data_IF_831618615237
#
_entry.id   IF_831618615237
#
_cell.length_a   1.000
_cell.length_b   1.000
_cell.length_c   1.000
_cell.angle_alpha   90.00
_cell.angle_beta   90.00
_cell.angle_gamma   90.00
#
_symmetry.space_group_name_H-M   'P 1'
#
loop_
_entity.id
_entity.type
_entity.pdbx_description
1 polymer ?
#
# COMPACT_ATOMS: atom_id res chain seq x y z
N UNK A 1 -24.91 -34.53 13.11
CA UNK A 1 -24.79 -33.96 14.04
C UNK A 1 -23.42 -32.69 13.82
N UNK A 2 -23.74 -31.21 14.30
CA UNK A 2 -22.57 -30.44 14.14
C UNK A 2 -23.13 -29.24 13.38
N UNK A 3 -23.39 -28.05 13.96
CA UNK A 3 -23.90 -27.06 13.66
C UNK A 3 -22.84 -26.08 12.56
N UNK A 4 -23.74 -25.70 11.47
CA UNK A 4 -23.29 -24.37 10.79
C UNK A 4 -23.68 -23.21 11.56
N UNK A 5 -22.78 -22.62 12.11
CA UNK A 5 -22.60 -21.02 11.94
C UNK A 5 -21.00 -20.31 12.79
N UNK A 6 -20.25 -20.38 11.93
CA UNK A 6 -19.44 -18.89 12.59
C UNK A 6 -19.06 -18.35 10.82
N UNK A 7 -20.19 -17.79 10.18
CA UNK A 7 -19.91 -16.85 8.85
C UNK A 7 -19.68 -15.19 9.14
N UNK A 8 -19.98 -15.17 10.39
CA UNK A 8 -20.70 -13.63 10.68
C UNK A 8 -19.57 -13.32 11.25
N UNK A 9 -18.96 -11.82 10.75
CA UNK A 9 -18.08 -11.08 10.91
C UNK A 9 -18.18 -10.50 12.58
N UNK A 10 -17.69 -10.93 13.51
CA UNK A 10 -17.40 -10.48 14.82
C UNK A 10 -17.78 -9.10 15.05
N UNK A 11 -18.82 -9.09 16.12
CA UNK A 11 -19.26 -7.54 16.36
C UNK A 11 -18.51 -6.66 16.36
N UNK A 12 -17.36 -6.81 17.49
CA UNK A 12 -16.16 -6.36 17.29
C UNK A 12 -15.38 -5.65 16.34
N UNK A 13 -14.87 -6.17 15.62
CA UNK A 13 -14.37 -6.18 14.18
C UNK A 13 -15.02 -5.30 13.16
N UNK A 14 -16.63 -5.52 13.65
CA UNK A 14 -17.27 -4.86 12.73
C UNK A 14 -17.66 -3.07 12.89
N UNK A 15 -18.00 -3.00 14.69
CA UNK A 15 -17.77 -1.71 15.02
C UNK A 15 -16.81 -1.07 14.65
N UNK A 16 -15.26 -1.58 15.08
CA UNK A 16 -14.03 -0.80 14.58
C UNK A 16 -14.03 -0.93 13.24
N UNK A 17 -13.94 -1.59 11.89
CA UNK A 17 -14.34 -1.15 10.73
C UNK A 17 -15.54 0.06 10.69
N UNK A 18 -16.48 0.16 11.28
CA UNK A 18 -17.39 1.49 11.36
C UNK A 18 -16.61 2.51 11.69
N UNK A 19 -15.69 2.44 12.72
CA UNK A 19 -15.38 3.75 13.44
C UNK A 19 -14.17 4.31 12.23
N UNK A 20 -13.32 3.29 11.81
CA UNK A 20 -11.94 3.33 11.15
C UNK A 20 -12.29 3.69 9.69
N UNK A 21 -13.66 3.14 9.25
CA UNK A 21 -13.88 3.42 7.49
C UNK A 21 -15.07 4.06 7.31
N UNK A 22 -15.56 4.44 6.10
CA UNK A 22 -16.48 5.39 5.31
C UNK A 22 -17.62 4.06 5.34
N UNK A 23 -17.48 2.72 5.36
CA UNK A 23 -18.39 1.54 4.85
C UNK A 23 -19.28 0.98 6.00
N UNK A 24 -20.58 0.81 5.28
CA UNK A 24 -21.80 0.30 6.29
C UNK A 24 -21.42 -1.07 6.35
N UNK A 25 -22.57 -1.50 7.23
CA UNK A 25 -21.94 -2.43 7.98
C UNK A 25 -22.98 -3.50 6.54
N UNK A 26 -23.80 -3.47 6.28
CA UNK A 26 -24.22 -4.01 4.93
C UNK A 26 -23.56 -4.61 4.19
N UNK A 27 -22.42 -3.49 3.48
CA UNK A 27 -21.55 -3.44 2.50
C UNK A 27 -20.65 -4.19 3.38
N UNK A 28 -20.00 -4.17 4.65
CA UNK A 28 -18.58 -4.89 5.10
C UNK A 28 -18.81 -6.94 5.59
N UNK A 29 -19.99 -6.55 5.37
CA UNK A 29 -20.95 -7.98 5.88
C UNK A 29 -20.64 -9.04 4.30
N UNK A 30 -21.37 -8.17 3.06
CA UNK A 30 -21.00 -8.61 2.19
C UNK A 30 -19.81 -9.01 1.61
N UNK A 31 -18.94 -7.98 1.62
CA UNK A 31 -17.48 -8.65 1.49
C UNK A 31 -16.87 -9.69 2.16
N UNK A 32 -16.96 -9.75 3.42
CA UNK A 32 -16.99 -10.55 4.38
C UNK A 32 -16.99 -11.89 3.71
N UNK A 33 -18.28 -12.37 3.44
CA UNK A 33 -19.08 -13.41 2.86
C UNK A 33 -18.57 -13.52 1.62
N UNK A 34 -17.78 -12.53 0.65
CA UNK A 34 -17.24 -12.99 -1.11
C UNK A 34 -15.73 -13.23 -0.16
N UNK A 35 -14.97 -12.68 0.53
CA UNK A 35 -13.70 -13.10 0.73
C UNK A 35 -13.61 -14.72 1.85
N UNK A 36 -14.73 -14.90 2.41
CA UNK A 36 -14.33 -16.08 2.87
C UNK A 36 -14.79 -17.20 1.81
N UNK A 37 -15.41 -16.69 0.35
CA UNK A 37 -15.18 -17.96 -0.83
C UNK A 37 -14.33 -17.83 -1.40
N UNK A 38 -13.41 -17.00 -1.43
CA UNK A 38 -12.32 -16.61 -2.39
C UNK A 38 -10.79 -17.00 -1.38
N UNK A 39 -11.43 -17.08 -0.02
CA UNK A 39 -9.84 -17.08 1.04
C UNK A 39 -10.57 -17.94 2.17
N UNK A 40 -11.26 -19.23 1.71
CA UNK A 40 -11.56 -20.23 2.36
C UNK A 40 -11.09 -20.39 4.15
N UNK A 41 -10.06 -19.65 4.38
CA UNK A 41 -9.24 -19.58 5.43
C UNK A 41 -9.33 -18.42 6.26
N UNK A 42 -10.05 -17.59 6.02
CA UNK A 42 -9.94 -15.88 6.31
C UNK A 42 -9.03 -15.27 6.05
N UNK A 43 -8.46 -15.70 5.66
CA UNK A 43 -6.63 -14.92 5.60
C UNK A 43 -6.52 -14.75 3.88
N UNK A 44 -5.60 -13.77 3.51
CA UNK A 44 -4.91 -13.50 2.33
C UNK A 44 -2.93 -13.96 2.68
N UNK A 45 -2.81 -14.98 1.70
CA UNK A 45 -1.72 -14.85 1.93
C UNK A 45 -0.61 -14.18 1.21
N UNK A 46 0.59 -13.49 1.10
CA UNK A 46 2.01 -13.12 0.78
C UNK A 46 1.79 -13.17 -0.84
N UNK A 47 1.39 -14.79 -1.08
CA UNK A 47 1.93 -15.04 -2.60
C UNK A 47 0.62 -14.86 -3.49
N UNK A 48 -0.55 -15.16 -2.38
CA UNK A 48 -1.79 -14.53 -3.74
C UNK A 48 -2.05 -12.85 -3.61
N UNK A 49 -1.71 -12.14 -2.85
CA UNK A 49 -1.30 -11.06 -2.61
C UNK A 49 -0.22 -10.50 -4.02
N UNK A 50 0.44 -11.16 -4.32
CA UNK A 50 1.26 -10.53 -5.42
C UNK A 50 0.97 -11.27 -6.80
N UNK A 51 0.38 -12.29 -6.45
CA UNK A 51 -0.59 -12.80 -7.85
C UNK A 51 -1.74 -12.05 -8.27
N UNK A 52 -2.77 -10.93 -7.82
CA UNK A 52 -3.55 -10.22 -7.84
C UNK A 52 -2.46 -8.76 -8.89
N UNK A 53 -1.53 -8.74 -7.58
CA UNK A 53 -0.92 -7.18 -8.54
C UNK A 53 -0.41 -7.46 -9.70
N UNK A 54 0.46 -8.48 -9.98
CA UNK A 54 0.32 -9.89 -11.39
C UNK A 54 -0.17 -9.68 -12.20
N UNK A 55 -1.69 -9.63 -12.16
CA UNK A 55 -2.62 -10.00 -13.06
C UNK A 55 -3.47 -8.69 -13.24
N UNK A 56 -2.64 -7.38 -12.50
CA UNK A 56 -2.69 -5.96 -12.99
C UNK A 56 -1.78 -5.15 -13.61
N UNK A 57 -0.49 -5.78 -13.82
CA UNK A 57 0.41 -4.97 -13.59
C UNK A 57 1.24 -6.08 -14.88
N UNK A 58 0.84 -6.60 -15.92
CA UNK A 58 1.37 -7.84 -16.98
C UNK A 58 2.40 -7.39 -17.43
N UNK A 59 2.70 -5.92 -17.57
CA UNK A 59 4.11 -5.17 -18.31
C UNK A 59 5.30 -4.96 -17.53
N UNK A 60 5.14 -5.21 -16.09
CA UNK A 60 5.98 -4.71 -15.38
C UNK A 60 5.91 -5.86 -14.86
N UNK A 61 7.08 -5.45 -13.18
CA UNK A 61 7.87 -6.41 -12.15
C UNK A 61 6.87 -5.81 -10.77
N UNK A 62 5.93 -6.19 -10.56
CA UNK A 62 5.45 -5.73 -9.61
C UNK A 62 5.13 -6.31 -8.29
N UNK A 63 6.24 -7.47 -8.54
CA UNK A 63 6.37 -8.49 -7.39
C UNK A 63 7.27 -7.51 -5.94
N UNK A 64 7.91 -7.18 -6.27
CA UNK A 64 8.85 -6.16 -5.39
C UNK A 64 7.80 -5.32 -4.20
N UNK A 65 7.14 -4.31 -5.10
CA UNK A 65 6.21 -3.56 -4.74
C UNK A 65 5.06 -3.89 -4.40
N UNK A 66 4.49 -4.68 -4.46
CA UNK A 66 3.37 -5.56 -4.18
C UNK A 66 3.96 -6.18 -2.40
N UNK A 67 5.28 -7.05 -2.36
CA UNK A 67 5.77 -7.35 -0.98
C UNK A 67 5.88 -6.39 0.01
N UNK A 68 6.20 -4.97 -0.43
CA UNK A 68 5.87 -3.61 0.54
C UNK A 68 4.93 -3.51 0.51
N UNK A 69 3.84 -2.91 -0.06
CA UNK A 69 2.46 -3.19 0.45
C UNK A 69 1.62 -3.96 1.09
N UNK A 70 2.08 -5.40 1.04
CA UNK A 70 2.06 -6.07 1.53
C UNK A 70 1.75 -6.07 3.23
N UNK A 71 3.55 -5.66 3.29
CA UNK A 71 3.70 -5.61 4.67
C UNK A 71 3.51 -4.34 5.34
N UNK A 72 3.26 -3.23 4.46
CA UNK A 72 2.66 -1.81 4.98
C UNK A 72 0.72 -2.50 5.19
N UNK A 73 0.43 -3.42 5.22
CA UNK A 73 -0.90 -3.75 5.87
C UNK A 73 -1.16 -4.70 6.24
N UNK A 74 0.00 -5.48 6.99
CA UNK A 74 0.31 -6.75 7.63
C UNK A 74 0.22 -6.16 8.78
N UNK A 75 -0.20 -5.59 9.93
CA UNK A 75 -0.18 -4.63 10.85
C UNK A 75 0.32 -5.74 12.18
N UNK A 76 0.15 -6.75 12.38
CA UNK A 76 0.26 -7.86 13.32
C UNK A 76 1.91 -8.42 13.04
N UNK A 77 2.37 -8.56 11.76
CA UNK A 77 3.20 -8.89 10.97
C UNK A 77 3.50 -10.96 11.44
N UNK A 78 2.27 -11.65 10.93
CA UNK A 78 1.45 -12.96 10.92
C UNK A 78 1.82 -12.95 9.65
N UNK A 79 2.31 -12.41 8.56
CA UNK A 79 2.52 -13.36 7.09
C UNK A 79 1.28 -13.18 6.36
N UNK A 80 0.33 -12.91 6.91
CA UNK A 80 -1.40 -13.04 5.99
C UNK A 80 -1.80 -11.92 6.26
N UNK A 81 -2.87 -11.23 5.52
CA UNK A 81 -3.91 -10.17 5.77
C UNK A 81 -5.10 -10.88 6.40
N UNK A 82 -5.49 -10.44 7.40
CA UNK A 82 -6.73 -10.88 7.90
C UNK A 82 -7.88 -10.18 7.32
N UNK A 83 -9.34 -10.11 7.55
CA UNK A 83 -10.37 -8.81 6.81
C UNK A 83 -10.43 -8.07 7.22
N UNK A 84 -9.84 -7.38 8.27
CA UNK A 84 -9.57 -6.05 8.95
C UNK A 84 -8.73 -5.50 8.30
N UNK A 85 -7.12 -6.07 8.22
CA UNK A 85 -6.15 -5.23 7.43
C UNK A 85 -6.59 -5.10 5.89
N UNK A 86 -7.20 -6.13 5.27
CA UNK A 86 -7.29 -6.17 4.11
C UNK A 86 -8.50 -5.06 3.81
N UNK A 87 -9.33 -4.34 4.48
CA UNK A 87 -11.11 -3.80 4.66
C UNK A 87 -10.19 -2.14 4.60
N UNK A 88 -9.02 -2.55 5.54
CA UNK A 88 -8.18 -0.74 5.38
C UNK A 88 -7.18 -0.64 5.00
N UNK A 89 -6.65 -1.19 4.18
CA UNK A 89 -5.87 -1.18 3.13
C UNK A 89 -6.74 -0.85 1.83
N UNK A 90 -8.31 -1.62 1.43
CA UNK A 90 -9.04 -0.94 0.33
C UNK A 90 -9.34 0.71 1.12
N UNK A 91 -9.99 0.91 2.57
CA UNK A 91 -9.96 1.87 2.37
C UNK A 91 -8.56 3.32 2.65
N UNK A 92 -7.70 3.25 2.79
CA UNK A 92 -6.53 3.75 2.68
C UNK A 92 -6.19 3.98 1.34
N UNK A 93 -6.65 3.29 0.25
CA UNK A 93 -6.02 2.81 -1.40
C UNK A 93 -7.06 4.23 -2.00
N UNK A 94 -8.42 3.79 -1.43
CA UNK A 94 -9.79 4.46 -1.93
C UNK A 94 -10.36 5.68 -1.69
N UNK A 95 -9.85 5.84 -0.13
CA UNK A 95 -10.67 7.42 0.57
C UNK A 95 -10.25 8.23 -0.08
N UNK A 96 -9.72 8.94 -0.81
CA UNK A 96 -9.13 10.11 -1.62
C UNK A 96 -8.80 11.11 -0.90
N UNK A 97 -8.72 10.88 0.65
CA UNK A 97 -8.12 11.38 1.58
C UNK A 97 -6.78 11.60 2.03
N UNK A 98 -6.23 13.11 1.12
CA UNK A 98 -4.61 12.76 1.21
C UNK A 98 -3.58 13.03 2.31
N UNK A 99 -4.05 13.10 3.51
CA UNK A 99 -3.54 12.87 4.46
C UNK A 99 -3.01 11.43 5.24
N UNK A 100 -4.24 10.61 4.91
CA UNK A 100 -4.18 9.15 5.42
C UNK A 100 -3.15 8.40 4.13
N UNK A 101 -3.45 9.29 2.90
CA UNK A 101 -2.44 8.40 1.84
C UNK A 101 -1.26 8.59 2.32
N UNK A 102 -0.47 9.72 2.95
CA UNK A 102 0.48 10.46 3.29
C UNK A 102 1.13 9.10 4.40
N UNK A 103 0.15 9.09 5.66
CA UNK A 103 0.36 8.33 6.49
C UNK A 103 0.94 6.90 6.22
N UNK A 104 -0.31 6.41 5.49
CA UNK A 104 0.34 5.03 4.53
C UNK A 104 1.10 4.67 3.82
N UNK A 105 1.59 5.98 3.16
CA UNK A 105 2.69 6.32 2.24
C UNK A 105 4.09 6.21 2.87
N UNK A 106 3.91 6.84 4.25
CA UNK A 106 5.19 6.77 5.39
C UNK A 106 5.29 5.46 6.10
N UNK A 107 4.30 4.58 6.11
CA UNK A 107 4.44 3.12 6.46
C UNK A 107 5.03 2.06 5.70
N UNK A 108 4.68 2.89 3.68
CA UNK A 108 5.83 2.07 3.06
C UNK A 108 6.66 2.00 2.84
N UNK A 109 7.22 3.28 3.09
CA UNK A 109 8.33 3.82 3.39
C UNK A 109 9.25 3.26 4.77
N UNK A 110 8.59 3.49 6.02
CA UNK A 110 9.52 2.49 6.86
C UNK A 110 9.18 1.46 6.50
N UNK A 111 10.69 0.73 6.48
CA UNK A 111 10.85 -0.78 6.22
C UNK A 111 10.53 -1.73 7.28
N UNK A 112 11.37 -0.94 8.09
CA UNK A 112 11.94 -1.87 9.69
C UNK A 112 10.81 -1.47 10.38
N UNK A 113 9.60 -0.57 10.90
CA UNK A 113 8.86 -0.47 11.66
C UNK A 113 9.26 0.87 12.42
N UNK A 114 10.60 1.68 12.29
CA UNK A 114 10.90 2.26 13.96
C UNK A 114 10.69 3.37 14.19
N UNK A 115 9.56 3.74 13.02
CA UNK A 115 8.94 4.96 13.25
C UNK A 115 10.15 6.29 12.67
N UNK A 116 10.69 5.86 11.37
CA UNK A 116 11.56 6.75 10.69
C UNK A 116 12.38 5.90 9.72
N UNK A 117 11.99 7.04 8.76
CA UNK A 117 12.38 6.57 7.40
C UNK A 117 14.04 6.79 7.23
N UNK A 118 14.92 5.99 6.79
CA UNK A 118 16.56 6.32 6.67
C UNK A 118 16.52 6.28 4.59
N UNK A 119 17.62 6.38 4.65
CA UNK A 119 17.95 6.53 2.92
C UNK A 119 18.08 5.52 2.53
N UNK A 120 18.32 4.19 3.14
CA UNK A 120 18.17 2.90 2.23
C UNK A 120 17.02 2.62 2.09
N UNK A 121 15.94 2.91 2.82
CA UNK A 121 14.65 2.45 2.84
C UNK A 121 13.58 3.43 1.58
N UNK A 122 14.09 4.67 1.66
CA UNK A 122 14.24 5.64 0.28
C UNK A 122 14.64 4.77 -0.47
N UNK A 123 15.31 4.32 -0.89
CA UNK A 123 16.31 3.61 -2.28
C UNK A 123 15.47 2.34 -2.52
N UNK A 124 15.16 1.32 -1.05
CA UNK A 124 14.46 0.50 -1.86
C UNK A 124 13.42 0.35 -2.24
N UNK A 125 12.65 1.23 -1.69
CA UNK A 125 10.98 1.97 -2.14
C UNK A 125 11.20 2.19 -3.40
N UNK A 126 12.11 3.20 -3.66
CA UNK A 126 11.66 3.55 -5.09
C UNK A 126 12.00 2.89 -6.27
N UNK A 127 13.32 1.92 -5.66
CA UNK A 127 13.37 1.00 -6.63
C UNK A 127 12.40 -0.14 -6.83
N UNK A 128 11.42 -0.53 -6.00
CA UNK A 128 10.24 -1.38 -6.25
C UNK A 128 8.92 -0.57 -7.18
N UNK A 129 8.95 1.10 -6.81
CA UNK A 129 8.28 1.95 -7.27
C UNK A 129 8.59 2.17 -9.32
N UNK A 130 10.03 2.37 -9.25
CA UNK A 130 10.70 2.32 -10.79
C UNK A 130 10.50 1.10 -11.61
N UNK A 131 10.48 -0.11 -10.83
CA UNK A 131 10.68 -1.21 -11.52
C UNK A 131 8.97 -1.61 -12.17
N UNK A 132 7.91 -0.70 -11.11
CA UNK A 132 6.39 -0.68 -11.79
C UNK A 132 6.78 0.35 -13.08
N UNK A 133 7.33 0.74 -14.15
CA UNK A 133 6.80 1.47 -14.66
C UNK A 133 7.67 0.71 -16.32
N UNK A 134 6.83 0.84 -17.04
CA UNK A 134 7.09 0.30 -18.23
C UNK A 134 8.57 0.32 -19.00
N UNK A 135 9.18 -0.88 -19.01
CA UNK A 135 11.06 -0.13 -19.48
C UNK A 135 10.99 0.67 -20.90
N UNK A 136 10.09 0.55 -21.99
CA UNK A 136 9.90 1.41 -22.67
C UNK A 136 10.05 2.47 -22.07
N UNK A 137 8.90 3.32 -21.03
CA UNK A 137 8.59 4.74 -20.89
C UNK A 137 9.76 5.23 -19.84
N UNK A 138 10.92 4.07 -19.07
CA UNK A 138 11.81 4.56 -18.42
C UNK A 138 12.70 5.27 -19.21
N UNK A 139 13.00 5.24 -20.54
CA UNK A 139 13.66 6.25 -21.06
C UNK A 139 12.97 7.56 -21.88
N UNK A 140 11.84 7.48 -21.46
CA UNK A 140 10.95 9.04 -21.64
C UNK A 140 11.54 9.69 -20.44
N UNK A 141 11.78 9.24 -18.91
CA UNK A 141 11.94 9.76 -18.14
C UNK A 141 13.06 11.08 -18.03
N UNK A 142 12.64 11.89 -17.04
CA UNK A 142 13.89 13.50 -16.86
C UNK A 142 15.31 12.84 -16.30
N UNK A 143 15.88 13.43 -16.92
CA UNK A 143 17.70 12.68 -16.62
C UNK A 143 17.91 12.41 -15.05
N UNK A 144 17.51 13.47 -14.45
CA UNK A 144 17.58 13.47 -12.96
C UNK A 144 16.62 12.21 -12.21
N UNK A 145 16.10 11.50 -13.12
CA UNK A 145 14.69 10.54 -12.58
C UNK A 145 14.86 9.61 -13.41
N UNK A 146 15.56 9.41 -14.21
CA UNK A 146 16.02 7.79 -15.11
C UNK A 146 16.19 6.51 -14.78
N UNK A 147 16.91 6.70 -13.38
CA UNK A 147 17.63 5.58 -12.17
C UNK A 147 16.57 5.54 -11.10
N UNK A 148 16.84 4.46 -10.17
CA UNK A 148 16.40 4.47 -9.14
C UNK A 148 16.95 5.39 -7.64
N UNK A 149 18.20 5.12 -8.15
CA UNK A 149 19.59 6.07 -7.22
C UNK A 149 18.93 7.53 -7.23
N UNK A 150 18.89 7.85 -8.46
CA UNK A 150 18.63 9.52 -9.02
C UNK A 150 17.44 9.86 -7.85
N UNK A 151 16.63 9.24 -8.42
CA UNK A 151 14.62 9.52 -7.63
C UNK A 151 15.30 9.41 -6.14
N UNK A 152 15.79 8.98 -5.62
CA UNK A 152 15.95 8.34 -4.45
C UNK A 152 16.78 9.56 -3.62
N UNK A 153 18.19 9.63 -4.37
CA UNK A 153 18.72 10.90 -3.87
C UNK A 153 18.05 12.33 -3.99
N UNK A 154 17.57 12.27 -5.02
CA UNK A 154 16.39 13.66 -5.56
C UNK A 154 15.40 13.75 -4.05
N UNK A 155 14.87 12.67 -3.74
CA UNK A 155 14.15 12.58 -2.36
C UNK A 155 14.78 13.35 -1.37
N UNK A 156 15.79 12.25 -1.22
CA UNK A 156 16.39 12.48 0.02
C UNK A 156 17.28 14.21 0.24
N UNK A 157 17.77 14.58 -1.02
CA UNK A 157 18.57 16.06 -0.86
C UNK A 157 16.97 17.07 -0.80
N UNK A 158 15.99 16.33 -1.13
CA UNK A 158 14.67 17.58 -0.80
C UNK A 158 14.57 17.41 0.79
N UNK A 159 14.51 17.02 1.24
CA UNK A 159 14.32 16.42 3.15
C UNK A 159 15.76 17.48 3.72
N UNK A 160 16.56 17.53 3.26
CA UNK A 160 18.20 17.91 3.37
C UNK A 160 18.52 16.99 4.29
N UNK A 161 18.58 16.02 4.29
CA UNK A 161 19.31 14.82 5.06
C UNK A 161 20.42 14.40 5.08
N UNK A 162 21.54 14.13 5.79
CA UNK A 162 22.52 13.48 6.02
C UNK A 162 22.54 12.42 5.28
N UNK A 163 23.44 11.44 5.19
CA UNK A 163 23.96 10.21 4.68
C UNK A 163 22.92 9.22 6.14
N UNK A 164 23.60 9.21 7.31
CA UNK A 164 22.65 9.11 8.32
C UNK A 164 21.75 9.76 9.12
N UNK A 165 21.05 10.70 8.52
CA UNK A 165 19.87 11.15 9.08
C UNK A 165 18.52 10.13 9.05
N UNK A 166 17.12 10.88 9.84
CA UNK A 166 16.18 10.17 9.90
C UNK A 166 15.42 11.22 9.56
N UNK A 167 14.36 10.38 8.26
CA UNK A 167 13.00 11.17 8.21
C UNK A 167 11.57 11.28 9.44
N UNK A 168 11.22 11.38 10.11
CA UNK A 168 9.99 11.02 10.69
C UNK A 168 8.72 11.66 10.08
N UNK A 169 7.92 10.63 10.49
CA UNK A 169 6.71 10.44 9.93
C UNK A 169 5.94 12.54 9.62
N UNK A 170 5.94 13.26 10.49
CA UNK A 170 5.32 14.80 10.54
C UNK A 170 6.00 15.47 9.91
N UNK A 171 7.40 15.32 9.69
CA UNK A 171 8.85 15.73 8.32
C UNK A 171 8.32 15.38 7.25
N UNK A 172 7.89 14.13 7.10
CA UNK A 172 7.68 13.31 5.53
C UNK A 172 6.33 13.83 5.00
N UNK A 173 5.37 13.65 6.02
CA UNK A 173 4.01 14.25 5.91
C UNK A 173 4.11 15.90 5.02
N UNK A 174 4.78 16.59 5.98
CA UNK A 174 4.10 17.79 5.64
C UNK A 174 5.28 18.03 4.49
N UNK A 175 6.60 17.53 4.38
CA UNK A 175 7.54 17.66 3.14
C UNK A 175 7.05 17.62 1.96
N UNK A 176 6.24 16.57 1.73
CA UNK A 176 5.55 15.50 0.91
C UNK A 176 4.42 16.93 0.58
N UNK A 177 3.30 17.35 1.24
CA UNK A 177 2.04 18.39 1.51
C UNK A 177 2.43 19.51 0.79
N UNK A 178 4.11 19.83 1.13
CA UNK A 178 4.55 21.07 0.72
C UNK A 178 5.08 21.57 -0.97
N UNK A 179 5.56 20.20 -1.14
CA UNK A 179 6.24 19.87 -2.34
C UNK A 179 5.24 18.62 -3.51
N UNK A 180 4.73 19.00 -4.79
CA UNK A 180 4.00 18.18 -5.69
C UNK A 180 5.02 17.74 -6.52
N UNK A 181 6.03 18.41 -6.58
CA UNK A 181 7.32 16.91 -7.16
C UNK A 181 7.63 15.59 -6.58
N UNK A 182 7.89 15.95 -5.28
CA UNK A 182 8.45 15.26 -4.13
C UNK A 182 7.18 14.01 -4.26
N UNK A 183 5.69 14.45 -3.96
CA UNK A 183 4.48 13.60 -3.73
C UNK A 183 4.48 12.90 -5.06
N UNK A 184 4.82 13.23 -6.64
CA UNK A 184 5.14 12.66 -7.77
C UNK A 184 5.68 11.17 -7.53
N UNK A 185 7.32 11.82 -6.98
CA UNK A 185 8.32 10.80 -6.79
C UNK A 185 7.71 9.65 -6.10
N UNK A 186 7.13 10.00 -4.90
CA UNK A 186 7.13 8.61 -3.54
C UNK A 186 5.00 8.01 -4.50
N UNK A 187 4.76 8.87 -5.01
CA UNK A 187 3.40 8.33 -5.44
C UNK A 187 3.74 7.42 -6.42
N UNK A 188 3.67 6.10 -6.48
CA UNK A 188 3.17 5.57 -7.58
C UNK A 188 1.41 5.61 -7.69
N UNK A 189 1.03 6.27 -8.71
CA UNK A 189 -0.29 6.70 -8.83
C UNK A 189 -0.74 5.34 -9.46
N UNK A 190 -1.34 4.62 -8.26
CA UNK A 190 -1.79 3.21 -9.19
C UNK A 190 -2.69 4.08 -10.74
N UNK A 191 -2.82 3.09 -11.34
CA UNK A 191 -3.46 3.20 -12.70
C UNK A 191 -4.79 3.34 -12.12
N UNK A 192 -5.95 3.74 -12.74
CA UNK A 192 -7.37 4.26 -12.27
C UNK A 192 -7.97 2.68 -12.33
N UNK A 193 -7.57 2.10 -13.67
CA UNK A 193 -7.95 0.83 -13.95
C UNK A 193 -7.56 -0.46 -12.36
N UNK A 194 -7.23 0.15 -11.54
CA UNK A 194 -6.71 -1.05 -10.50
C UNK A 194 -7.35 -0.95 -9.56
N UNK A 195 -7.27 0.50 -9.01
CA UNK A 195 -8.76 1.08 -8.23
C UNK A 195 -9.83 0.60 -8.75
N UNK A 196 -9.97 0.65 -10.03
CA UNK A 196 -11.31 0.39 -10.44
C UNK A 196 -11.80 -1.38 -10.59
N UNK A 197 -10.66 -1.84 -10.32
CA UNK A 197 -10.74 -3.30 -10.51
C UNK A 197 -10.54 -4.08 -9.02
N UNK A 198 -10.13 -3.15 -8.11
CA UNK A 198 -9.92 -3.75 -6.83
C UNK A 198 -11.43 -3.22 -6.12
N UNK A 199 -12.04 -2.25 -6.84
CA UNK A 199 -13.46 -1.98 -6.22
C UNK A 199 -14.68 -2.82 -7.24
N UNK A 200 -14.39 -3.06 -8.58
CA UNK A 200 -15.01 -4.07 -8.99
C UNK A 200 -14.86 -5.53 -8.49
N UNK A 201 -13.86 -5.95 -8.00
CA UNK A 201 -12.95 -7.11 -7.45
C UNK A 201 -13.56 -7.08 -5.84
N UNK A 202 -14.06 -6.52 -5.74
CA UNK A 202 -15.24 -6.63 -4.25
C UNK A 202 -15.27 -7.69 -3.83
N UNK A 203 -14.00 -8.46 -3.89
CA UNK A 203 -13.76 -10.25 -3.35
C UNK A 203 -13.91 -9.95 -1.81
#
# INVERSE_FOLDING_TARGET
MGNSKSSALSKEILEDLKMNTKYSEAELSAWYTTFLKECPSGRISKEKFEGIYASFFPDADPTAYARHVFRSFDLNADGTLDFKEYIIALHLTSSGKTLHKLEWAFALYDVDGNGTISKNEVQEIVKAIFNMIPVEDQTKLPEDENTPEKRADKIWNFFQKKENDKIAEGEFIQGVMDNKDILRLIQFDEPKKIQDKLKEKKL
#
